data_IF_809056420216
#
_entry.id   IF_809056420216
#
_cell.length_a   1.000
_cell.length_b   1.000
_cell.length_c   1.000
_cell.angle_alpha   90.00
_cell.angle_beta   90.00
_cell.angle_gamma   90.00
#
_symmetry.space_group_name_H-M   'P 1'
#
loop_
_entity.id
_entity.type
_entity.pdbx_description
1 polymer ?
#
# COMPACT_ATOMS: atom_id res chain seq x y z
N UNK A 1 -17.19 -7.65 0.23
CA UNK A 1 -17.82 -6.47 -0.79
C UNK A 1 -18.99 -6.55 -0.30
N UNK A 2 -20.17 -7.69 -0.26
CA UNK A 2 -21.36 -6.92 0.32
C UNK A 2 -21.52 -6.28 1.29
N UNK A 3 -20.86 -6.48 2.58
CA UNK A 3 -21.31 -5.46 3.66
C UNK A 3 -20.81 -4.01 3.32
N UNK A 4 -20.26 -3.97 2.13
CA UNK A 4 -19.13 -2.31 1.63
C UNK A 4 -20.24 -2.19 0.87
N UNK A 5 -21.20 -2.69 0.28
CA UNK A 5 -22.20 -2.03 -1.20
C UNK A 5 -23.37 -1.65 0.09
N UNK A 6 -23.60 -2.90 1.11
CA UNK A 6 -24.55 -2.51 1.96
C UNK A 6 -24.29 -0.99 2.97
N UNK A 7 -23.07 -0.52 3.30
CA UNK A 7 -22.50 0.94 4.08
C UNK A 7 -22.93 1.74 3.03
N UNK A 8 -22.60 1.51 1.56
CA UNK A 8 -22.52 2.55 0.13
C UNK A 8 -23.90 2.88 0.75
N UNK A 9 -24.93 2.10 0.37
CA UNK A 9 -26.43 2.33 0.35
C UNK A 9 -27.22 2.78 1.33
N UNK A 10 -26.38 2.05 2.79
CA UNK A 10 -26.66 2.87 4.16
C UNK A 10 -26.27 4.38 4.08
N UNK A 11 -25.24 4.72 3.65
CA UNK A 11 -25.11 6.22 3.77
C UNK A 11 -25.53 7.21 3.10
N UNK A 12 -26.11 6.66 1.58
CA UNK A 12 -26.80 7.34 0.57
C UNK A 12 -27.96 7.53 1.21
N UNK A 13 -28.56 6.67 1.46
CA UNK A 13 -30.19 6.25 2.12
C UNK A 13 -30.15 7.18 3.34
N UNK A 14 -29.24 7.58 4.21
CA UNK A 14 -29.39 8.26 5.61
C UNK A 14 -29.63 7.11 6.70
N UNK A 15 -29.24 5.50 6.56
CA UNK A 15 -29.59 4.96 7.29
C UNK A 15 -28.41 4.62 8.33
N UNK A 16 -28.57 4.30 9.63
CA UNK A 16 -27.12 3.60 10.03
C UNK A 16 -26.64 2.88 9.33
N UNK A 17 -25.10 2.77 9.19
CA UNK A 17 -24.28 1.93 8.51
C UNK A 17 -24.29 0.28 9.27
N UNK A 18 -23.79 -0.47 8.37
CA UNK A 18 -23.88 -2.29 8.92
C UNK A 18 -22.53 -1.97 9.82
N UNK A 19 -22.66 -1.62 11.33
CA UNK A 19 -21.01 -1.32 12.07
C UNK A 19 -20.24 -2.62 12.20
N UNK A 20 -21.62 -3.92 12.78
CA UNK A 20 -21.03 -4.83 13.37
C UNK A 20 -20.59 -6.22 12.26
N UNK A 21 -21.27 -5.82 10.81
CA UNK A 21 -20.85 -6.10 9.64
C UNK A 21 -19.01 -5.79 9.13
N UNK A 22 -19.45 -4.51 9.56
CA UNK A 22 -17.75 -4.06 9.34
C UNK A 22 -16.85 -4.39 9.68
N UNK A 23 -16.96 -4.44 11.39
CA UNK A 23 -16.40 -4.96 12.21
C UNK A 23 -15.93 -6.69 12.35
N UNK A 24 -16.80 -7.57 11.71
CA UNK A 24 -16.27 -8.44 11.21
C UNK A 24 -15.62 -8.71 10.15
N UNK A 25 -15.66 -7.97 9.15
CA UNK A 25 -15.10 -8.14 7.78
C UNK A 25 -13.45 -7.07 8.47
N UNK A 26 -13.34 -6.35 9.40
CA UNK A 26 -11.97 -5.99 9.81
C UNK A 26 -11.07 -7.31 10.41
N UNK A 27 -11.85 -7.98 11.36
CA UNK A 27 -11.30 -8.83 11.78
C UNK A 27 -11.17 -10.25 11.66
N UNK A 28 -12.02 -10.04 9.80
CA UNK A 28 -11.47 -11.35 9.01
C UNK A 28 -10.44 -11.26 8.09
N UNK A 29 -9.82 -9.74 7.69
CA UNK A 29 -9.22 -9.39 7.21
C UNK A 29 -7.45 -9.46 7.97
N UNK A 30 -7.90 -9.41 9.55
CA UNK A 30 -6.62 -9.46 10.25
C UNK A 30 -6.58 -11.03 10.66
N UNK A 31 -7.25 -12.08 10.50
CA UNK A 31 -7.11 -13.36 10.64
C UNK A 31 -6.58 -13.98 9.29
N UNK A 32 -7.33 -13.51 7.88
CA UNK A 32 -6.50 -13.56 6.59
C UNK A 32 -5.15 -13.39 6.58
N UNK A 33 -4.76 -12.52 7.00
CA UNK A 33 -3.42 -11.22 7.12
C UNK A 33 -2.59 -12.24 7.74
N UNK A 34 -2.74 -12.69 9.16
CA UNK A 34 -1.71 -13.36 9.80
C UNK A 34 -1.62 -15.21 9.04
N UNK A 35 -2.76 -15.99 8.14
CA UNK A 35 -2.40 -16.71 7.64
C UNK A 35 -1.37 -17.02 6.10
N UNK A 36 -1.89 -15.40 5.32
CA UNK A 36 -1.08 -16.02 3.93
C UNK A 36 -0.99 -14.42 3.85
N UNK A 37 -0.36 -14.28 2.30
CA UNK A 37 -0.27 -12.62 1.50
C UNK A 37 -0.84 -12.48 0.56
N UNK A 38 -2.58 -13.62 0.50
CA UNK A 38 -3.20 -13.95 -0.98
C UNK A 38 -4.27 -12.38 -0.08
N UNK A 39 -4.28 -12.12 0.21
CA UNK A 39 -5.20 -10.94 0.31
C UNK A 39 -4.89 -9.36 -0.40
N UNK A 40 -3.20 -9.22 0.40
CA UNK A 40 -2.20 -8.55 -0.32
C UNK A 40 -1.84 -8.89 -1.43
N UNK A 41 -2.09 -9.65 -2.37
CA UNK A 41 -1.74 -10.19 -4.06
C UNK A 41 -2.67 -9.61 -4.44
N UNK A 42 -3.87 -9.91 -3.71
CA UNK A 42 -5.30 -9.21 -4.38
C UNK A 42 -5.60 -8.00 -4.43
N UNK A 43 -5.15 -6.91 -3.46
CA UNK A 43 -5.04 -5.76 -3.75
C UNK A 43 -4.22 -4.97 -4.49
N UNK A 44 -3.32 -5.95 -4.06
CA UNK A 44 -2.16 -5.10 -5.26
C UNK A 44 -2.47 -5.38 -6.85
N UNK A 45 -3.17 -6.40 -6.96
CA UNK A 45 -3.56 -6.58 -8.45
C UNK A 45 -3.88 -6.01 -9.07
N UNK A 46 -5.57 -5.14 -8.48
CA UNK A 46 -6.21 -4.00 -8.87
C UNK A 46 -7.75 -4.88 -9.35
N UNK A 47 -8.24 -5.60 -8.04
CA UNK A 47 -9.60 -6.21 -8.67
C UNK A 47 -10.54 -5.55 -9.38
N UNK A 48 -10.73 -6.01 -10.14
CA UNK A 48 -12.45 -5.59 -10.85
C UNK A 48 -13.15 -5.25 -9.78
N UNK A 49 -14.22 -3.88 -9.76
CA UNK A 49 -15.16 -3.77 -8.84
C UNK A 49 -15.22 -1.64 -8.77
N UNK A 50 -16.11 -1.01 -8.46
CA UNK A 50 -16.64 0.05 -7.86
C UNK A 50 -14.97 0.80 -7.45
N UNK A 51 -14.44 1.66 -7.93
CA UNK A 51 -13.59 2.50 -7.57
C UNK A 51 -12.93 2.78 -5.86
N UNK A 52 -14.30 3.41 -5.23
CA UNK A 52 -14.78 3.78 -3.88
C UNK A 52 -14.64 2.47 -3.19
N UNK A 53 -15.14 1.43 -3.68
CA UNK A 53 -15.12 0.59 -2.79
C UNK A 53 -14.07 -0.73 -2.41
N UNK A 54 -13.36 -0.72 -3.81
CA UNK A 54 -12.18 -1.33 -4.11
C UNK A 54 -10.75 -0.49 -3.16
N UNK A 55 -11.06 1.00 -3.42
CA UNK A 55 -9.90 1.39 -2.31
C UNK A 55 -10.43 1.39 -0.96
N UNK A 56 -11.53 1.52 -0.74
CA UNK A 56 -11.84 1.28 1.15
C UNK A 56 -11.26 -0.12 1.74
N UNK A 57 -11.80 -0.93 1.09
CA UNK A 57 -10.79 -2.97 0.86
C UNK A 57 -9.27 -2.92 1.02
N UNK A 58 -8.71 -2.08 -0.23
CA UNK A 58 -7.33 -2.11 -0.25
C UNK A 58 -6.51 -1.22 1.43
N UNK A 59 -7.10 0.02 0.84
CA UNK A 59 -6.35 0.46 2.41
C UNK A 59 -6.73 0.14 3.80
N UNK A 60 -8.18 -1.07 3.70
CA UNK A 60 -7.82 -1.80 4.90
C UNK A 60 -6.65 -2.67 4.58
N UNK A 61 -6.55 -3.84 3.96
CA UNK A 61 -5.90 -4.89 3.71
C UNK A 61 -4.61 -4.61 3.77
N UNK A 62 -3.87 -3.39 2.88
CA UNK A 62 -2.37 -2.70 2.73
C UNK A 62 -2.01 -2.00 3.99
N UNK A 63 -3.08 -1.17 4.48
CA UNK A 63 -2.93 -0.42 6.01
C UNK A 63 -2.67 -1.66 7.10
N UNK A 64 -3.48 -2.70 7.26
CA UNK A 64 -3.11 -3.41 8.45
C UNK A 64 -2.09 -4.23 8.03
N UNK A 65 -1.41 -4.71 7.05
CA UNK A 65 -0.47 -5.54 6.72
C UNK A 65 0.75 -4.47 7.40
N UNK A 66 0.82 -2.76 6.72
CA UNK A 66 1.80 -2.36 7.58
C UNK A 66 1.40 -2.14 8.84
N UNK A 67 0.51 -2.05 9.33
CA UNK A 67 0.51 -2.38 10.73
C UNK A 67 1.24 -3.17 11.76
N UNK A 68 0.80 -4.52 11.18
CA UNK A 68 1.67 -5.75 11.33
C UNK A 68 3.32 -5.25 11.65
N UNK A 69 3.81 -4.73 10.19
CA UNK A 69 5.33 -4.36 10.21
C UNK A 69 5.34 -3.36 10.85
N UNK A 70 4.56 -2.38 11.79
CA UNK A 70 4.74 -1.50 12.74
C UNK A 70 4.73 -2.14 14.34
N UNK A 71 4.38 -3.09 14.51
CA UNK A 71 4.04 -4.25 15.33
C UNK A 71 3.07 -3.79 16.50
N UNK A 72 1.70 -3.73 15.65
CA UNK A 72 0.28 -3.73 16.44
C UNK A 72 -0.43 -4.80 16.27
N UNK A 73 -0.61 -5.54 17.28
CA UNK A 73 -1.29 -6.81 17.44
C UNK A 73 -2.81 -6.82 17.83
N UNK A 74 -4.06 -7.89 17.61
CA UNK A 74 -4.94 -7.95 18.68
C UNK A 74 -6.03 -6.79 17.90
N UNK A 75 -6.44 -5.85 18.98
CA UNK A 75 -7.19 -5.21 19.05
C UNK A 75 -6.42 -3.69 18.22
N UNK A 76 -5.79 -3.91 18.11
CA UNK A 76 -4.93 -2.32 17.30
C UNK A 76 -5.07 -3.04 15.46
N UNK A 77 -4.45 -3.93 15.45
CA UNK A 77 -5.02 -4.35 14.30
C UNK A 77 -6.48 -4.35 13.51
N UNK A 78 -7.95 -4.86 14.52
CA UNK A 78 -8.86 -4.73 14.09
C UNK A 78 -9.67 -2.72 13.96
N UNK A 79 -8.97 -2.13 14.82
CA UNK A 79 -9.17 -0.90 14.60
C UNK A 79 -8.70 -0.36 13.40
N UNK A 80 -7.30 -0.47 13.32
CA UNK A 80 -6.87 -0.24 11.62
C UNK A 80 -7.20 -0.61 10.82
N UNK A 81 -8.23 -1.93 10.66
CA UNK A 81 -8.30 -2.29 9.67
C UNK A 81 -10.04 -1.82 9.23
N UNK A 82 -10.71 -1.54 10.45
CA UNK A 82 -11.82 -1.40 10.18
C UNK A 82 -11.53 0.26 10.14
N UNK A 83 -10.99 1.17 10.57
CA UNK A 83 -10.58 2.74 10.05
C UNK A 83 -10.28 2.24 8.19
N UNK A 84 -9.52 1.41 8.04
CA UNK A 84 -9.37 1.72 6.41
C UNK A 84 -10.40 1.48 5.45
N UNK A 85 -11.54 0.61 6.28
CA UNK A 85 -13.01 0.29 5.59
C UNK A 85 -13.51 1.39 5.65
N UNK A 86 -13.60 2.15 6.30
CA UNK A 86 -14.68 3.72 6.61
C UNK A 86 -13.29 5.24 6.68
N UNK A 87 -12.37 4.88 5.68
CA UNK A 87 -11.50 6.31 5.91
C UNK A 87 -12.00 7.51 4.97
N UNK A 88 -12.62 6.60 3.98
CA UNK A 88 -13.61 7.56 3.41
C UNK A 88 -15.10 7.62 2.79
N UNK A 89 -15.45 7.02 4.05
CA UNK A 89 -16.92 6.46 4.37
C UNK A 89 -17.40 8.10 3.68
N UNK A 90 -18.14 8.96 4.19
CA UNK A 90 -18.44 10.33 3.81
C UNK A 90 -18.54 10.81 1.82
N UNK A 91 -17.38 9.86 1.11
CA UNK A 91 -17.47 10.13 0.04
C UNK A 91 -18.86 9.42 -1.05
N UNK A 92 -19.90 8.18 0.39
CA UNK A 92 -20.88 7.71 -0.43
C UNK A 92 -22.02 9.02 -0.37
N UNK A 93 -22.08 10.12 0.35
CA UNK A 93 -23.08 10.85 0.67
C UNK A 93 -22.48 12.29 -0.36
N UNK A 94 -21.08 12.39 -1.11
CA UNK A 94 -20.93 13.11 -2.47
C UNK A 94 -21.82 12.44 -3.64
N UNK A 95 -22.39 13.19 -4.05
CA UNK A 95 -23.14 13.07 -5.76
C UNK A 95 -22.50 12.66 -6.84
N UNK A 96 -22.72 11.09 -7.01
CA UNK A 96 -22.00 10.40 -8.19
C UNK A 96 -21.04 10.82 -9.31
N UNK A 97 -22.30 11.66 -9.58
CA UNK A 97 -21.64 12.79 -11.01
C UNK A 97 -20.05 13.55 -10.59
N UNK A 98 -20.46 13.53 -9.83
CA UNK A 98 -19.05 14.53 -9.17
C UNK A 98 -17.90 13.32 -8.54
N UNK A 99 -17.84 12.39 -8.15
CA UNK A 99 -17.61 10.89 -8.29
C UNK A 99 -16.98 10.67 -9.92
N UNK A 100 -17.36 10.37 -10.42
CA UNK A 100 -17.12 10.24 -11.70
C UNK A 100 -16.73 10.88 -12.78
N UNK A 101 -16.61 12.37 -12.63
CA UNK A 101 -16.46 13.65 -13.62
C UNK A 101 -15.08 12.86 -14.52
N UNK A 102 -15.60 13.26 -15.88
CA UNK A 102 -14.09 13.93 -16.75
C UNK A 102 -12.86 14.32 -16.38
N UNK A 103 -13.04 15.67 -15.60
CA UNK A 103 -12.31 16.56 -16.06
C UNK A 103 -12.22 17.32 -14.86
N UNK A 104 -11.43 18.31 -14.86
CA UNK A 104 -11.15 19.31 -13.47
C UNK A 104 -12.99 19.57 -13.03
N UNK A 105 -12.22 19.61 -11.88
CA UNK A 105 -13.20 20.09 -10.71
C UNK A 105 -13.39 21.46 -10.72
N UNK A 106 -14.15 22.21 -10.54
CA UNK A 106 -14.02 23.82 -10.23
C UNK A 106 -13.30 23.50 -8.38
N UNK A 107 -13.19 25.17 -8.13
CA UNK A 107 -12.99 24.91 -6.85
C UNK A 107 -14.35 24.50 -5.64
N UNK A 108 -15.45 24.75 -6.21
CA UNK A 108 -16.65 24.61 -5.24
C UNK A 108 -16.74 23.29 -5.42
N UNK A 109 -16.61 22.75 -6.60
CA UNK A 109 -16.72 21.02 -6.50
C UNK A 109 -15.67 20.32 -5.43
N UNK A 110 -14.52 20.72 -5.69
CA UNK A 110 -13.76 20.09 -5.20
C UNK A 110 -13.38 20.57 -3.17
N UNK A 111 -14.06 21.75 -3.11
CA UNK A 111 -14.66 22.14 -1.60
C UNK A 111 -15.51 21.13 -0.89
N UNK A 112 -16.86 20.69 -2.03
CA UNK A 112 -17.83 19.57 -1.67
C UNK A 112 -16.95 18.20 -1.52
N UNK A 113 -15.88 17.82 -2.34
CA UNK A 113 -15.29 16.50 -2.11
C UNK A 113 -14.81 17.08 -0.72
N UNK A 114 -13.70 17.56 -0.45
CA UNK A 114 -12.83 17.69 0.69
C UNK A 114 -13.44 17.89 1.54
N UNK A 115 -14.85 17.82 1.83
CA UNK A 115 -16.00 17.83 3.29
C UNK A 115 -16.07 16.66 3.51
N UNK A 116 -15.77 15.11 2.55
CA UNK A 116 -16.17 14.56 2.88
C UNK A 116 -15.53 13.58 4.36
N UNK A 117 -14.36 14.01 4.60
CA UNK A 117 -13.52 13.60 6.16
C UNK A 117 -14.55 13.84 7.70
N UNK A 118 -15.00 14.96 7.27
CA UNK A 118 -16.77 15.71 8.29
C UNK A 118 -17.51 14.66 8.00
N UNK A 119 -18.39 14.55 6.81
CA UNK A 119 -19.89 14.27 6.90
C UNK A 119 -19.18 12.50 7.35
N UNK A 120 -17.91 11.75 7.22
CA UNK A 120 -17.39 10.93 7.81
C UNK A 120 -18.10 10.34 9.30
N UNK A 121 -17.08 11.36 10.20
CA UNK A 121 -17.49 11.73 11.03
C UNK A 121 -19.25 11.62 11.69
N UNK A 122 -19.71 12.39 10.99
CA UNK A 122 -21.51 12.79 11.47
C UNK A 122 -22.00 11.09 10.83
N UNK A 123 -21.39 10.46 10.21
CA UNK A 123 -21.91 9.13 9.82
C UNK A 123 -21.74 8.13 11.00
N UNK A 124 -20.40 8.47 11.29
CA UNK A 124 -19.82 7.33 12.65
C UNK A 124 -20.47 7.90 13.61
N UNK A 125 -20.41 8.98 14.19
CA UNK A 125 -21.08 9.67 15.51
C UNK A 125 -22.75 8.93 15.58
N UNK A 126 -23.42 9.74 14.36
CA UNK A 126 -25.06 9.00 14.42
C UNK A 126 -25.23 7.43 14.26
N UNK A 127 -24.33 6.52 13.91
CA UNK A 127 -24.66 5.25 13.82
C UNK A 127 -23.85 4.89 15.36
N UNK A 128 -23.11 5.16 16.06
CA UNK A 128 -22.61 5.08 17.25
C UNK A 128 -21.83 6.50 18.07
N UNK A 129 -22.23 7.03 18.83
CA UNK A 129 -21.18 8.31 20.12
C UNK A 129 -20.18 7.77 20.08
N UNK A 130 -20.16 5.85 20.82
CA UNK A 130 -18.89 5.77 21.26
C UNK A 130 -17.83 6.00 20.81
N UNK A 131 -17.90 5.45 19.23
CA UNK A 131 -17.00 5.71 18.07
C UNK A 131 -16.03 6.71 18.31
N UNK A 132 -15.85 8.18 18.87
CA UNK A 132 -14.89 9.10 19.14
C UNK A 132 -13.79 8.83 18.18
N UNK A 133 -12.98 7.53 18.33
CA UNK A 133 -11.87 7.33 17.96
C UNK A 133 -11.69 6.69 16.37
N UNK A 134 -12.81 6.14 15.85
CA UNK A 134 -12.87 6.10 14.95
C UNK A 134 -13.19 6.91 13.91
N UNK A 135 -14.18 7.60 14.37
CA UNK A 135 -14.56 9.34 13.63
C UNK A 135 -12.86 10.41 13.59
N UNK A 136 -12.50 9.90 14.54
CA UNK A 136 -10.89 10.69 14.71
C UNK A 136 -10.10 10.12 13.56
N UNK A 137 -10.09 9.43 13.18
CA UNK A 137 -9.20 8.87 12.40
C UNK A 137 -9.77 9.21 11.00
N UNK A 138 -10.90 8.68 10.72
CA UNK A 138 -11.67 8.89 9.31
C UNK A 138 -11.56 10.69 9.19
N UNK A 139 -11.44 11.31 9.79
CA UNK A 139 -11.77 12.75 9.82
C UNK A 139 -10.05 13.44 9.39
N UNK A 140 -9.26 12.31 10.09
CA UNK A 140 -7.87 12.76 9.87
C UNK A 140 -6.70 12.28 8.62
N UNK A 141 -7.28 11.30 8.07
CA UNK A 141 -6.95 9.72 7.12
C UNK A 141 -6.45 10.98 5.56
N UNK A 142 -6.69 12.50 5.49
CA UNK A 142 -6.25 12.82 4.25
C UNK A 142 -5.50 14.47 5.00
N UNK A 143 -5.37 14.31 6.28
CA UNK A 143 -3.92 14.80 7.18
C UNK A 143 -2.70 14.67 6.73
N UNK A 144 -1.57 15.36 6.31
CA UNK A 144 -0.47 15.27 6.07
C UNK A 144 0.47 15.68 6.63
N UNK A 145 1.51 15.04 7.17
CA UNK A 145 2.62 15.34 8.12
C UNK A 145 3.18 16.85 8.25
N UNK A 146 3.33 17.40 6.99
CA UNK A 146 3.32 18.79 6.88
C UNK A 146 2.96 19.63 7.05
N UNK A 147 1.31 19.21 7.17
CA UNK A 147 0.33 20.09 7.16
C UNK A 147 -0.35 20.41 6.40
N UNK A 148 -0.03 19.97 4.69
CA UNK A 148 -0.45 20.52 3.71
C UNK A 148 -1.93 19.36 3.26
N UNK A 149 -2.72 18.80 4.30
CA UNK A 149 -3.30 18.10 4.09
C UNK A 149 -4.79 18.74 4.43
N UNK A 150 -6.08 17.96 4.55
CA UNK A 150 -7.62 18.66 4.86
C UNK A 150 -7.85 17.48 5.74
N UNK A 151 -8.89 17.76 6.47
CA UNK A 151 -9.61 19.50 6.84
C UNK A 151 -9.34 20.53 7.85
N UNK A 152 -8.13 19.95 8.94
CA UNK A 152 -7.74 20.99 9.67
C UNK A 152 -6.10 21.12 9.39
N UNK A 153 -5.35 20.68 9.01
CA UNK A 153 -4.05 21.16 8.02
C UNK A 153 -3.27 21.00 9.05
N UNK A 154 -3.89 19.72 10.28
CA UNK A 154 -2.55 18.93 11.53
C UNK A 154 -1.25 18.85 10.73
N UNK A 155 -0.52 18.86 11.67
CA UNK A 155 1.29 18.57 11.78
C UNK A 155 1.74 17.54 12.56
N UNK A 156 2.46 16.79 11.80
CA UNK A 156 3.33 15.82 12.94
C UNK A 156 2.34 14.76 13.49
N UNK A 157 3.06 14.95 14.49
CA UNK A 157 2.16 14.09 15.86
C UNK A 157 0.46 14.56 16.20
N UNK A 158 0.17 15.82 15.76
CA UNK A 158 -1.49 16.05 15.72
C UNK A 158 -2.11 14.97 15.31
N UNK A 159 -1.95 14.48 14.16
CA UNK A 159 -2.40 13.35 13.37
C UNK A 159 -2.12 12.12 13.94
N UNK A 160 -3.60 11.47 14.01
CA UNK A 160 -3.83 10.19 14.91
C UNK A 160 -2.71 8.94 13.80
N UNK A 161 -1.98 8.20 14.72
CA UNK A 161 -1.19 6.96 14.15
C UNK A 161 -1.45 6.79 12.75
N UNK A 162 -3.03 5.84 13.20
CA UNK A 162 -3.72 4.80 12.01
C UNK A 162 -4.56 6.01 11.01
N UNK A 163 -4.16 7.21 10.93
CA UNK A 163 -4.57 7.69 10.21
C UNK A 163 -3.55 8.14 9.09
N UNK A 164 -2.22 8.37 9.52
CA UNK A 164 -1.19 8.52 9.09
C UNK A 164 -0.82 7.41 7.93
N UNK A 165 -1.00 6.01 8.37
CA UNK A 165 -1.17 4.88 8.35
C UNK A 165 -2.14 4.29 7.08
N UNK A 166 -3.58 4.76 7.07
CA UNK A 166 -4.23 5.12 6.28
C UNK A 166 -4.37 6.42 4.71
N UNK A 167 -3.78 7.58 5.27
CA UNK A 167 -3.59 8.18 4.43
C UNK A 167 -2.32 7.99 3.60
N UNK A 168 -1.08 7.28 3.94
CA UNK A 168 -0.27 7.00 3.17
C UNK A 168 -0.21 5.71 2.40
N UNK A 169 -1.39 4.48 2.63
CA UNK A 169 -2.17 3.50 1.75
C UNK A 169 -2.93 4.06 0.90
N UNK A 170 -3.56 4.63 1.32
CA UNK A 170 -4.50 5.81 0.28
C UNK A 170 -3.86 6.27 -0.73
N UNK A 171 -2.79 7.15 -0.36
CA UNK A 171 -1.81 7.64 -1.65
C UNK A 171 -1.09 6.48 -2.34
N UNK A 172 -0.92 5.52 -1.90
CA UNK A 172 -0.21 4.35 -2.43
C UNK A 172 -1.19 3.50 -3.45
N UNK A 173 -2.38 3.15 -2.99
CA UNK A 173 -3.21 2.42 -3.77
C UNK A 173 -3.92 3.28 -4.54
N UNK A 174 -4.04 4.41 -4.62
CA UNK A 174 -4.19 5.44 -5.74
C UNK A 174 -2.91 5.80 -6.83
N UNK A 175 -1.47 5.61 -6.40
CA UNK A 175 -1.04 5.60 -7.46
C UNK A 175 -0.53 3.81 -8.57
N UNK A 176 -1.01 2.54 -7.57
CA UNK A 176 -1.03 1.58 -8.38
C UNK A 176 -2.74 1.06 -8.69
N UNK A 177 -3.66 1.77 -8.49
CA UNK A 177 -4.70 1.23 -8.93
C UNK A 177 -4.93 1.88 -10.46
N UNK A 178 -5.58 1.63 -11.07
CA UNK A 178 -6.20 2.31 -12.77
C UNK A 178 -7.13 3.25 -12.39
N UNK A 179 -6.88 4.27 -13.29
CA UNK A 179 -7.87 5.34 -13.37
C UNK A 179 -7.94 6.00 -14.31
N UNK A 180 -9.24 6.65 -14.83
CA UNK A 180 -9.59 6.70 -16.24
C UNK A 180 -8.69 7.51 -17.10
N UNK A 181 -7.90 8.54 -15.80
CA UNK A 181 -7.25 9.45 -16.76
C UNK A 181 -5.85 9.45 -16.48
N UNK A 182 -5.56 8.33 -15.87
CA UNK A 182 -3.96 7.66 -15.50
C UNK A 182 -3.97 6.19 -15.42
N UNK A 183 -2.71 5.71 -16.71
CA UNK A 183 -2.09 4.56 -16.23
C UNK A 183 -1.25 4.38 -14.74
N UNK A 184 -2.35 2.78 -14.65
CA UNK A 184 -1.41 2.50 -13.16
C UNK A 184 -0.16 2.72 -12.75
N UNK A 185 0.77 3.09 -12.03
CA UNK A 185 2.10 2.68 -11.61
C UNK A 185 2.39 0.88 -10.73
N UNK A 186 3.10 0.78 -11.36
CA UNK A 186 3.84 -0.41 -10.85
C UNK A 186 3.93 -0.17 -9.00
N UNK A 187 3.89 -1.11 -8.74
CA UNK A 187 4.42 -0.94 -7.18
C UNK A 187 5.33 -0.31 -6.55
N UNK A 188 6.71 -0.59 -7.58
CA UNK A 188 7.94 -0.39 -7.49
C UNK A 188 7.95 1.06 -8.21
N UNK A 189 7.26 1.43 -9.22
CA UNK A 189 7.24 3.54 -8.96
C UNK A 189 6.57 4.17 -8.20
N UNK A 190 5.27 3.50 -7.33
CA UNK A 190 4.75 3.92 -6.64
C UNK A 190 5.44 4.08 -5.35
N UNK A 191 6.16 3.42 -4.83
CA UNK A 191 7.11 3.56 -3.41
C UNK A 191 8.45 4.35 -3.65
N UNK A 192 8.77 4.58 -5.04
CA UNK A 192 9.56 5.34 -5.75
C UNK A 192 9.07 6.80 -5.66
N UNK A 193 7.87 7.34 -6.00
CA UNK A 193 7.19 8.27 -5.86
C UNK A 193 6.84 8.61 -4.14
N UNK A 194 6.30 7.43 -3.37
CA UNK A 194 6.12 7.94 -1.97
C UNK A 194 8.20 8.89 -1.32
N UNK A 195 8.62 7.90 -1.88
CA UNK A 195 9.96 7.95 -0.89
C UNK A 195 10.77 9.49 -1.92
N UNK A 196 10.10 9.99 -3.30
CA UNK A 196 11.10 11.01 -3.38
C UNK A 196 10.32 12.20 -3.73
N UNK A 197 8.59 12.45 -3.93
CA UNK A 197 7.82 13.02 -4.05
C UNK A 197 7.23 13.59 -2.51
N UNK A 198 6.87 12.44 -1.90
CA UNK A 198 6.55 12.62 -0.62
C UNK A 198 7.12 12.25 0.59
N UNK A 199 8.22 12.65 0.34
CA UNK A 199 9.01 11.92 1.67
C UNK A 199 8.54 13.21 2.86
N UNK A 200 8.53 14.38 2.29
CA UNK A 200 8.50 14.88 3.90
C UNK A 200 6.55 15.03 4.15
N UNK A 201 5.73 14.28 3.70
CA UNK A 201 4.33 14.06 3.44
C UNK A 201 3.66 13.03 4.72
N UNK A 202 5.12 11.75 5.02
CA UNK A 202 4.18 10.92 5.82
C UNK A 202 5.52 10.86 6.85
N UNK A 203 5.36 10.37 7.94
CA UNK A 203 6.84 9.96 9.12
C UNK A 203 7.43 9.19 7.75
N UNK A 204 8.97 8.98 8.49
CA UNK A 204 9.98 7.78 7.62
C UNK A 204 9.53 6.21 8.44
N UNK A 205 9.14 6.29 9.74
CA UNK A 205 8.68 4.77 10.10
C UNK A 205 7.49 4.19 9.66
N UNK A 206 6.25 5.07 9.23
CA UNK A 206 5.08 4.85 8.28
C UNK A 206 6.06 3.60 6.91
N UNK A 207 6.33 5.00 6.35
CA UNK A 207 7.13 5.06 4.74
C UNK A 207 7.79 3.36 5.24
N UNK A 208 8.54 3.27 5.76
CA UNK A 208 9.69 2.37 5.75
C UNK A 208 9.03 1.03 6.08
N UNK A 209 7.82 1.06 7.36
CA UNK A 209 6.91 -0.14 7.29
C UNK A 209 6.02 -0.46 6.18
N UNK A 210 6.01 0.21 5.21
CA UNK A 210 5.26 -0.05 4.16
C UNK A 210 5.84 -0.75 2.99
N UNK A 211 6.98 0.18 2.63
CA UNK A 211 7.89 -0.49 1.55
C UNK A 211 8.52 -1.63 2.20
N UNK A 212 9.00 -2.17 3.26
CA UNK A 212 9.07 -3.00 4.03
C UNK A 212 8.11 -4.37 3.75
N UNK A 213 6.56 -4.32 4.13
CA UNK A 213 5.73 -5.24 4.13
C UNK A 213 5.28 -5.25 2.81
N UNK A 214 4.96 -3.98 1.59
CA UNK A 214 4.38 -4.27 0.49
C UNK A 214 4.86 -5.02 -0.45
N UNK A 215 6.12 -5.51 -0.68
CA UNK A 215 7.20 -5.52 -1.62
C UNK A 215 7.69 -5.21 -2.90
N UNK A 216 8.40 -4.38 -2.88
CA UNK A 216 8.65 -3.76 -4.38
C UNK A 216 8.40 -4.53 -5.43
N UNK A 217 8.60 -5.88 -5.22
CA UNK A 217 8.88 -6.59 -6.32
C UNK A 217 7.53 -7.99 -5.81
N UNK A 218 6.47 -8.17 -6.04
CA UNK A 218 5.85 -9.62 -5.74
C UNK A 218 6.19 -10.66 -6.22
N UNK A 219 6.17 -12.11 -5.39
CA UNK A 219 6.42 -13.15 -5.96
C UNK A 219 5.67 -12.78 -7.31
N UNK A 220 5.92 -13.86 -8.31
CA UNK A 220 5.95 -14.07 -9.37
C UNK A 220 5.99 -12.69 -10.24
N UNK A 221 6.70 -11.61 -10.47
CA UNK A 221 6.71 -10.93 -10.84
C UNK A 221 7.58 -11.09 -11.78
N UNK A 222 7.40 -10.46 -13.39
CA UNK A 222 8.49 -10.41 -14.24
C UNK A 222 9.35 -9.32 -14.63
N UNK A 223 10.69 -9.22 -14.28
CA UNK A 223 11.55 -8.25 -14.18
C UNK A 223 12.46 -8.78 -14.97
N UNK A 224 12.89 -6.95 -15.81
CA UNK A 224 14.27 -7.04 -16.64
C UNK A 224 15.48 -6.35 -15.27
N UNK A 225 16.32 -7.12 -16.12
CA UNK A 225 17.62 -7.09 -14.99
C UNK A 225 18.39 -5.73 -15.63
N UNK A 226 19.57 -5.29 -14.83
CA UNK A 226 20.28 -4.19 -15.90
C UNK A 226 21.43 -4.76 -16.56
N UNK A 227 21.46 -6.12 -16.93
CA UNK A 227 22.23 -7.40 -17.62
C UNK A 227 21.54 -7.75 -19.01
N UNK A 228 20.32 -6.93 -18.74
CA UNK A 228 19.21 -6.65 -19.70
C UNK A 228 18.53 -8.43 -20.31
N UNK A 229 18.82 -9.17 -18.70
CA UNK A 229 18.01 -11.09 -18.57
C UNK A 229 16.63 -10.08 -18.31
N UNK A 230 15.99 -11.52 -18.49
CA UNK A 230 14.55 -11.49 -17.95
C UNK A 230 14.21 -12.61 -17.09
N UNK A 231 13.77 -12.14 -16.11
CA UNK A 231 13.76 -13.87 -15.01
C UNK A 231 12.49 -13.27 -13.89
N UNK A 232 12.24 -14.10 -13.43
CA UNK A 232 10.62 -14.24 -12.68
C UNK A 232 11.29 -13.52 -11.54
N UNK A 233 10.32 -13.49 -10.01
CA UNK A 233 10.93 -13.17 -8.50
C UNK A 233 10.02 -14.35 -8.28
N UNK A 234 10.90 -15.18 -7.55
CA UNK A 234 10.89 -16.15 -7.10
C UNK A 234 10.49 -16.10 -5.23
N UNK A 235 11.81 -15.06 -4.93
CA UNK A 235 11.58 -14.87 -2.84
C UNK A 235 11.92 -13.31 -2.99
N UNK A 236 10.98 -12.74 -1.75
CA UNK A 236 11.07 -11.69 -1.54
C UNK A 236 12.34 -11.49 -0.20
N UNK A 237 12.78 -10.40 -0.57
CA UNK A 237 13.93 -10.15 0.67
C UNK A 237 13.59 -8.66 1.38
N UNK A 238 12.96 -8.89 2.62
CA UNK A 238 12.52 -8.19 3.54
C UNK A 238 13.46 -7.57 4.14
N UNK A 239 14.63 -7.63 3.64
CA UNK A 239 15.83 -6.32 4.33
C UNK A 239 16.23 -5.78 3.19
N UNK A 240 15.92 -5.98 2.15
CA UNK A 240 16.68 -4.99 0.79
C UNK A 240 15.13 -5.36 -0.03
N UNK A 241 13.84 -4.52 0.17
CA UNK A 241 12.82 -5.11 -1.05
C UNK A 241 12.78 -4.69 -2.20
N UNK A 242 13.75 -3.82 -2.56
CA UNK A 242 14.45 -3.47 -4.40
C UNK A 242 15.23 -4.71 -4.61
N UNK A 243 15.85 -5.74 -4.01
CA UNK A 243 16.97 -6.78 -4.04
C UNK A 243 16.17 -8.46 -3.94
N UNK A 244 15.18 -8.49 -4.93
CA UNK A 244 14.21 -10.12 -4.45
C UNK A 244 15.30 -10.60 -5.35
N UNK A 245 15.06 -12.17 -5.13
CA UNK A 245 16.03 -13.55 -5.74
C UNK A 245 15.05 -13.61 -6.98
N UNK A 246 15.50 -13.39 -7.84
CA UNK A 246 15.12 -13.51 -9.48
C UNK A 246 15.48 -14.90 -10.16
N UNK A 247 15.16 -15.71 -10.38
CA UNK A 247 14.57 -16.92 -10.96
C UNK A 247 15.03 -15.77 -12.77
N UNK A 248 15.99 -16.28 -13.77
CA UNK A 248 16.51 -16.47 -14.67
C UNK A 248 16.58 -17.40 -15.31
N UNK A 249 16.20 -17.55 -16.89
CA UNK A 249 15.69 -18.35 -17.56
C UNK A 249 17.09 -17.90 -18.62
N UNK A 250 18.19 -18.96 -18.82
CA UNK A 250 19.34 -18.47 -20.13
C UNK A 250 19.11 -18.16 -21.65
N UNK A 251 19.61 -17.23 -22.06
CA UNK A 251 19.22 -17.06 -23.54
C UNK A 251 19.77 -18.70 -24.87
N UNK A 252 19.83 -19.42 -23.70
CA UNK A 252 19.96 -20.54 -25.13
C UNK A 252 18.24 -21.30 -25.45
N UNK A 253 18.58 -20.97 -26.74
CA UNK A 253 17.51 -21.78 -27.70
C UNK A 253 17.28 -23.82 -27.56
N UNK A 254 16.85 -24.30 -27.06
CA UNK A 254 17.03 -25.38 -27.07
C UNK A 254 16.37 -25.99 -25.52
N UNK A 255 15.42 -27.51 -25.46
CA UNK A 255 15.39 -27.82 -24.36
C UNK A 255 16.08 -28.07 -23.44
N UNK A 256 17.55 -27.36 -23.13
CA UNK A 256 18.17 -27.56 -22.25
C UNK A 256 18.77 -25.90 -21.10
N UNK A 257 17.76 -24.60 -21.76
CA UNK A 257 17.86 -23.60 -20.85
C UNK A 257 18.14 -23.44 -19.52
N UNK A 258 18.91 -23.89 -18.74
CA UNK A 258 19.04 -23.45 -17.25
C UNK A 258 19.02 -22.36 -17.12
N UNK A 259 17.78 -22.43 -15.91
CA UNK A 259 17.41 -21.57 -15.19
C UNK A 259 17.86 -21.20 -13.98
N UNK A 260 18.71 -20.38 -13.89
CA UNK A 260 19.32 -20.16 -12.15
C UNK A 260 18.71 -19.17 -11.55
N UNK A 261 18.89 -19.23 -10.08
CA UNK A 261 18.06 -17.76 -9.00
C UNK A 261 19.46 -16.90 -8.60
N UNK A 262 19.01 -15.91 -8.71
CA UNK A 262 20.07 -14.57 -8.79
C UNK A 262 19.56 -13.82 -7.50
N UNK A 263 20.09 -14.23 -6.07
CA UNK A 263 19.61 -13.33 -4.86
C UNK A 263 20.05 -11.72 -5.54
N UNK A 264 19.45 -10.61 -5.79
CA UNK A 264 20.02 -9.34 -6.18
C UNK A 264 20.44 -8.55 -4.90
N UNK A 265 20.38 -9.24 -3.48
CA UNK A 265 21.23 -8.30 -2.42
C UNK A 265 22.61 -8.66 -2.06
N UNK A 266 22.93 -9.81 -3.09
CA UNK A 266 24.87 -10.12 -3.28
C UNK A 266 25.10 -9.66 -3.79
N UNK A 267 24.14 -9.40 -5.25
CA UNK A 267 25.08 -8.90 -6.46
C UNK A 267 24.47 -7.01 -6.55
N UNK A 268 25.41 -6.37 -6.14
CA UNK A 268 25.21 -4.90 -6.05
C UNK A 268 24.30 -4.02 -7.39
N UNK A 269 25.79 -4.60 -8.66
CA UNK A 269 25.90 -3.86 -9.84
C UNK A 269 24.53 -4.67 -10.45
N UNK A 270 23.82 -5.62 -10.19
CA UNK A 270 22.71 -6.01 -10.95
C UNK A 270 21.47 -5.62 -10.06
N UNK A 271 20.66 -4.79 -10.76
CA UNK A 271 19.51 -4.54 -10.28
C UNK A 271 18.31 -4.34 -11.33
N UNK A 272 16.99 -4.06 -11.15
CA UNK A 272 15.63 -4.41 -11.73
C UNK A 272 15.98 -2.67 -12.46
N UNK A 273 15.32 -2.77 -13.56
CA UNK A 273 15.52 -1.88 -14.61
C UNK A 273 14.09 -1.74 -14.66
N UNK A 274 13.63 -2.91 -14.77
CA UNK A 274 11.78 -2.67 -15.37
C UNK A 274 11.22 -4.14 -15.08
N UNK A 275 9.98 -3.26 -14.90
CA UNK A 275 8.56 -4.61 -14.65
C UNK A 275 8.10 -4.80 -15.64
N UNK A 276 8.04 -6.32 -16.23
CA UNK A 276 8.15 -6.57 -17.67
C UNK A 276 6.49 -7.50 -17.71
N UNK A 277 6.40 -7.78 -16.49
CA UNK A 277 4.51 -8.30 -16.82
C UNK A 277 4.31 -8.11 -15.07
N UNK A 278 3.29 -7.82 -14.69
CA UNK A 278 2.97 -7.81 -12.91
C UNK A 278 2.98 -9.89 -12.71
N UNK A 279 2.82 -10.16 -11.16
CA UNK A 279 2.45 -11.36 -10.79
C UNK A 279 1.04 -11.65 -11.25
N UNK A 280 0.79 -13.21 -12.42
CA UNK A 280 -0.43 -13.18 -12.52
C UNK A 280 -0.98 -14.14 -11.21
N UNK A 281 -2.56 -14.27 -10.45
CA UNK A 281 -2.97 -14.67 -9.64
C UNK A 281 -3.51 -15.89 -10.42
N UNK A 282 -2.42 -17.05 -9.92
CA UNK A 282 -2.52 -17.99 -10.99
C UNK A 282 -1.24 -19.45 -10.73
N UNK A 283 -1.07 -20.16 -10.14
CA UNK A 283 -0.19 -20.75 -10.15
C UNK A 283 1.09 -20.53 -9.25
N UNK A 284 1.07 -20.48 -8.33
CA UNK A 284 2.04 -20.20 -7.27
C UNK A 284 1.69 -21.84 -6.72
N UNK A 285 2.66 -22.93 -6.98
CA UNK A 285 2.71 -23.95 -6.42
C UNK A 285 3.66 -24.01 -5.25
N UNK A 286 3.45 -23.99 -4.22
CA UNK A 286 4.04 -23.51 -3.09
C UNK A 286 4.93 -24.93 -2.93
N UNK A 287 6.08 -25.04 -3.15
CA UNK A 287 6.53 -25.88 -2.36
C UNK A 287 7.38 -26.34 -1.08
N UNK A 288 6.92 -27.35 0.01
CA UNK A 288 6.79 -27.01 0.84
C UNK A 288 8.39 -27.29 1.87
N UNK A 289 9.02 -26.19 2.32
CA UNK A 289 9.97 -26.06 3.15
C UNK A 289 10.49 -24.83 3.69
N UNK A 290 9.80 -24.42 5.15
CA UNK A 290 10.25 -23.70 5.95
C UNK A 290 10.47 -24.30 7.15
N UNK A 291 11.59 -24.45 7.29
CA UNK A 291 11.92 -24.99 8.86
C UNK A 291 12.67 -23.79 9.70
N UNK A 292 12.37 -23.42 10.79
CA UNK A 292 12.20 -22.42 11.49
C UNK A 292 13.80 -22.26 11.96
N UNK A 293 14.43 -20.83 12.14
CA UNK A 293 15.72 -20.48 12.38
C UNK A 293 15.48 -20.19 13.96
N UNK A 294 16.71 -20.39 14.90
CA UNK A 294 16.98 -20.61 16.23
C UNK A 294 17.35 -19.05 16.50
N UNK A 295 16.69 -18.84 17.55
CA UNK A 295 16.74 -17.18 18.21
C UNK A 295 18.19 -16.90 18.33
N UNK A 296 18.30 -15.92 18.29
CA UNK A 296 19.76 -14.79 17.98
C UNK A 296 19.59 -14.35 19.69
N UNK A 297 20.53 -14.81 20.77
CA UNK A 297 20.98 -13.81 22.01
C UNK A 297 21.74 -12.68 21.66
N UNK A 298 21.80 -11.35 22.05
CA UNK A 298 22.75 -10.31 22.85
C UNK A 298 22.72 -9.27 21.81
N UNK A 299 21.82 -8.12 22.34
CA UNK A 299 22.60 -7.02 22.28
C UNK A 299 23.35 -6.37 21.47
N UNK A 300 23.28 -5.82 20.27
CA UNK A 300 24.21 -4.73 19.65
C UNK A 300 23.29 -3.70 19.04
N UNK A 301 23.64 -2.36 18.88
CA UNK A 301 22.72 -1.00 19.19
C UNK A 301 21.74 -0.39 18.30
N UNK A 302 20.41 -0.96 18.23
CA UNK A 302 19.57 -0.37 17.30
C UNK A 302 19.86 0.71 16.92
N UNK A 303 20.58 1.63 17.12
CA UNK A 303 20.68 2.71 16.26
C UNK A 303 21.57 2.93 15.12
N UNK A 304 23.05 2.48 14.90
CA UNK A 304 23.96 2.59 13.79
C UNK A 304 23.30 1.60 12.49
N UNK A 305 22.30 0.57 12.99
CA UNK A 305 21.73 -0.12 11.64
C UNK A 305 20.58 0.83 11.23
N UNK A 306 20.03 1.66 11.52
CA UNK A 306 19.16 2.45 11.35
C UNK A 306 19.73 3.36 10.41
N UNK A 307 20.58 4.42 10.50
CA UNK A 307 20.84 4.83 9.99
C UNK A 307 21.59 4.47 8.25
N UNK A 308 21.73 3.33 8.32
CA UNK A 308 22.48 2.74 7.09
C UNK A 308 20.72 2.33 6.65
N UNK A 309 19.90 1.99 6.63
CA UNK A 309 18.99 1.92 6.19
C UNK A 309 18.20 3.20 5.38
N UNK A 310 18.45 4.57 6.21
CA UNK A 310 17.83 5.74 5.13
C UNK A 310 18.69 6.33 4.42
N UNK A 311 20.21 5.72 4.77
CA UNK A 311 21.21 5.68 3.80
C UNK A 311 20.78 4.96 2.77
N UNK A 312 20.46 3.93 2.67
CA UNK A 312 20.16 2.66 1.81
C UNK A 312 19.02 3.20 1.44
N UNK A 313 17.68 3.73 1.85
CA UNK A 313 16.82 4.88 0.95
C UNK A 313 17.01 5.57 0.46
N UNK A 314 18.06 6.54 0.50
CA UNK A 314 18.50 7.91 -0.20
C UNK A 314 19.06 7.06 -1.30
N UNK A 315 20.32 6.13 -1.42
CA UNK A 315 21.00 5.18 -2.45
C UNK A 315 19.85 4.89 -3.28
N UNK A 316 18.63 4.23 -2.37
CA UNK A 316 17.83 3.99 -3.39
C UNK A 316 16.76 4.79 -4.62
N UNK A 317 16.90 6.10 -3.85
CA UNK A 317 16.38 7.08 -4.13
C UNK A 317 17.10 7.44 -5.63
N UNK A 318 18.34 7.68 -5.45
CA UNK A 318 19.62 8.52 -6.15
C UNK A 318 19.59 6.95 -7.25
N UNK A 319 19.35 5.83 -6.95
CA UNK A 319 19.70 4.56 -8.16
C UNK A 319 18.62 4.57 -8.93
N UNK A 320 17.23 5.21 -8.07
CA UNK A 320 16.29 5.07 -9.29
C UNK A 320 15.79 6.42 -9.77
N UNK A 321 16.66 7.32 -9.66
CA UNK A 321 16.82 8.93 -10.25
C UNK A 321 17.72 8.79 -11.55
N UNK A 322 19.08 7.98 -11.49
CA UNK A 322 20.04 7.99 -12.13
C UNK A 322 19.16 6.97 -13.35
N UNK A 323 18.30 6.13 -13.29
CA UNK A 323 18.01 5.22 -13.98
C UNK A 323 16.84 5.64 -15.22
N UNK A 324 15.97 7.31 -14.45
CA UNK A 324 14.77 7.95 -15.09
C UNK A 324 15.94 8.83 -15.75
N UNK A 325 16.98 9.29 -15.74
CA UNK A 325 17.72 10.42 -16.00
C UNK A 325 18.50 10.02 -17.53
N UNK A 326 18.85 8.49 -17.51
CA UNK A 326 19.48 8.24 -18.56
C UNK A 326 18.18 7.54 -19.32
N UNK A 327 16.84 7.68 -19.03
CA UNK A 327 15.72 7.20 -20.20
C UNK A 327 15.34 8.56 -20.58
N UNK A 328 15.33 9.74 -20.27
CA UNK A 328 15.32 11.27 -20.84
C UNK A 328 16.27 11.68 -21.85
N UNK A 329 17.44 11.03 -21.64
CA UNK A 329 18.42 11.88 -22.76
C UNK A 329 18.47 10.43 -23.70
N UNK A 330 17.77 9.55 -23.85
CA UNK A 330 17.46 8.15 -25.40
C UNK A 330 16.54 8.82 -25.90
N UNK A 331 15.34 9.69 -25.42
CA UNK A 331 14.80 10.41 -27.03
C UNK A 331 15.01 11.84 -27.37
#
# INVERSE_FOLDING_TARGET
MQTLDETAVAVQGRRNIPLRGLEALASDIVASLHETDELVVEALSGPPGLPLLTNLLNVSILGTRVGIGLGYYGDELRRLALAGLVHDIGLFAVPSGLLTKSGRLTPEERALIEQHPERGVEIILTCDPALHWLAQVTCQAHERWNGQGYPHRLKGRQIHEMAQICGVVDVFDALVSERPYRSRLFPHEAVRELLVAERATFPREILKALVEQLSVYPLGTTVRLTTGAVGVVVKINSRYPLRPVVKVTGEERGDNAQSHELDLSQTPLISVVETVKPPVAGHAQVGTVLSMPPKPSSTIGVSDHFTSLLDGLDAIASSLQAVVETKKHRL
#
